data_IF_101839079066
#
_entry.id   IF_101839079066
#
_cell.length_a   1.000
_cell.length_b   1.000
_cell.length_c   1.000
_cell.angle_alpha   90.00
_cell.angle_beta   90.00
_cell.angle_gamma   90.00
#
_symmetry.space_group_name_H-M   'P 1'
#
loop_
_entity.id
_entity.type
_entity.pdbx_description
1 polymer ?
#
# COMPACT_ATOMS: atom_id res chain seq x y z
N UNK A 1 21.55 -4.08 -20.95
CA UNK A 1 20.21 -3.91 -20.06
C UNK A 1 19.83 -4.25 -19.02
N UNK A 2 19.89 -3.59 -18.16
CA UNK A 2 19.45 -4.09 -16.41
C UNK A 2 18.18 -4.05 -16.53
N UNK A 3 17.46 -5.25 -16.54
CA UNK A 3 16.15 -5.85 -16.18
C UNK A 3 15.83 -5.11 -14.73
N UNK A 4 14.79 -3.51 -15.15
CA UNK A 4 14.12 -3.07 -14.18
C UNK A 4 12.98 -3.72 -13.90
N UNK A 5 12.14 -3.91 -12.84
CA UNK A 5 11.02 -4.00 -12.36
C UNK A 5 10.58 -2.71 -11.86
N UNK A 6 9.01 -3.16 -11.77
CA UNK A 6 7.94 -2.43 -11.63
C UNK A 6 6.60 -3.07 -10.48
N UNK A 7 6.41 -1.80 -9.80
CA UNK A 7 5.11 -2.66 -9.10
C UNK A 7 4.18 -1.40 -9.16
N UNK A 8 3.06 -1.73 -10.05
CA UNK A 8 2.12 -1.04 -10.39
C UNK A 8 0.52 -1.38 -9.85
N UNK A 9 0.02 -0.67 -8.91
CA UNK A 9 -1.41 -0.76 -8.31
C UNK A 9 -2.15 0.16 -8.45
N UNK A 10 -3.62 -1.16 -9.14
CA UNK A 10 -4.72 -0.16 -9.57
C UNK A 10 -5.53 0.94 -8.69
N UNK A 11 -6.19 1.25 -9.01
CA UNK A 11 -7.55 2.12 -8.43
C UNK A 11 -8.42 0.92 -7.40
N UNK A 12 -9.30 1.09 -6.55
CA UNK A 12 -10.25 0.54 -5.95
C UNK A 12 -10.79 0.83 -4.56
N UNK A 13 -10.63 1.58 -3.88
CA UNK A 13 -11.33 2.25 -3.05
C UNK A 13 -10.68 2.01 -1.90
N UNK A 14 -11.64 2.11 -0.82
CA UNK A 14 -10.86 1.04 0.68
C UNK A 14 -10.89 -0.42 0.58
N UNK A 15 -11.57 -0.98 0.18
CA UNK A 15 -11.55 -2.36 -0.69
C UNK A 15 -10.44 -2.36 -1.19
N UNK A 16 -9.54 -1.86 -2.20
CA UNK A 16 -8.78 -1.47 -3.33
C UNK A 16 -7.25 -1.72 -2.55
N UNK A 17 -7.50 -0.76 -1.40
CA UNK A 17 -6.43 -0.47 -0.50
C UNK A 17 -6.32 -1.97 0.74
N UNK A 18 -7.35 -2.31 1.31
CA UNK A 18 -6.79 -3.74 1.74
C UNK A 18 -6.38 -4.91 1.00
N UNK A 19 -6.78 -5.25 0.04
CA UNK A 19 -6.16 -6.29 -0.85
C UNK A 19 -4.61 -6.19 -1.27
N UNK A 20 -3.94 -4.36 -1.41
CA UNK A 20 -2.93 -3.94 -1.62
C UNK A 20 -1.73 -3.87 -0.93
N UNK A 21 -2.35 -3.95 0.52
CA UNK A 21 -1.47 -4.17 1.67
C UNK A 21 -1.36 -5.91 1.98
N UNK A 22 -2.39 -6.30 1.91
CA UNK A 22 -2.00 -7.62 2.34
C UNK A 22 -1.29 -8.34 1.25
N UNK A 23 -1.88 -7.97 -0.03
CA UNK A 23 -0.92 -8.77 -1.22
C UNK A 23 0.64 -8.34 -1.25
N UNK A 24 1.22 -7.03 -0.63
CA UNK A 24 2.59 -6.68 -0.52
C UNK A 24 3.15 -7.21 0.58
N UNK A 25 2.25 -7.78 1.84
CA UNK A 25 2.69 -8.11 2.93
C UNK A 25 3.23 -9.30 2.24
N UNK A 26 2.24 -9.95 1.98
CA UNK A 26 2.31 -11.53 1.29
C UNK A 26 4.01 -11.97 0.35
N UNK A 27 4.22 -11.09 -0.68
CA UNK A 27 5.23 -10.57 -1.18
C UNK A 27 6.25 -10.55 -0.28
N UNK A 28 6.42 -9.50 0.75
CA UNK A 28 7.62 -9.27 1.43
C UNK A 28 7.85 -10.69 2.18
N UNK A 29 6.90 -11.58 2.29
CA UNK A 29 6.83 -12.84 2.91
C UNK A 29 7.84 -13.72 2.30
N UNK A 30 7.64 -13.65 1.08
CA UNK A 30 8.38 -14.38 0.24
C UNK A 30 10.02 -13.76 -0.23
N UNK A 31 10.26 -12.59 -0.15
CA UNK A 31 11.45 -12.30 -0.07
C UNK A 31 11.30 -11.14 -1.13
N UNK A 32 10.18 -10.50 -1.43
CA UNK A 32 9.91 -9.64 -2.67
C UNK A 32 9.99 -8.22 -2.09
N UNK A 33 10.21 -7.42 -1.75
CA UNK A 33 10.54 -6.03 -1.19
C UNK A 33 10.21 -5.26 -2.37
N UNK A 34 9.15 -4.95 -2.20
CA UNK A 34 8.09 -3.87 -3.40
C UNK A 34 9.05 -2.32 -3.08
N UNK A 35 9.29 -1.87 -2.21
CA UNK A 35 9.95 -0.58 -1.68
C UNK A 35 11.86 -0.82 -2.80
N UNK A 36 11.59 -1.81 -3.07
CA UNK A 36 13.15 -2.18 -3.96
C UNK A 36 12.72 -1.99 -4.99
N UNK A 37 11.47 -2.18 -5.62
CA UNK A 37 10.99 -1.41 -7.18
C UNK A 37 12.14 -0.45 -7.68
N UNK A 38 12.47 -0.46 -8.72
CA UNK A 38 12.74 0.98 -9.26
C UNK A 38 11.85 1.52 -10.17
N UNK A 39 10.45 1.17 -10.06
CA UNK A 39 9.55 1.90 -10.41
C UNK A 39 8.22 2.02 -9.43
N UNK A 40 7.36 2.65 -8.97
CA UNK A 40 6.05 2.59 -8.48
C UNK A 40 5.22 2.95 -8.60
N UNK A 41 3.84 2.73 -9.78
CA UNK A 41 3.02 3.13 -9.81
C UNK A 41 1.98 3.50 -9.46
N UNK A 42 1.08 4.36 -8.92
CA UNK A 42 -0.49 4.10 -8.19
C UNK A 42 -1.60 4.67 -8.50
N UNK A 43 -2.39 4.60 -8.66
CA UNK A 43 -3.73 5.18 -8.63
C UNK A 43 -5.13 5.20 -7.78
N UNK A 44 -5.05 6.19 -7.24
CA UNK A 44 -5.97 6.27 -6.24
C UNK A 44 -6.02 5.74 -4.51
N UNK A 45 -6.26 4.04 -4.62
CA UNK A 45 -6.05 3.41 -3.35
C UNK A 45 -4.83 3.05 -3.34
N UNK A 46 -4.12 2.35 -4.84
CA UNK A 46 -2.95 2.37 -5.05
C UNK A 46 -1.33 3.57 -5.22
N UNK A 47 -2.27 4.56 -5.34
CA UNK A 47 -1.46 5.91 -5.06
C UNK A 47 -1.13 6.03 -3.74
N UNK A 48 -1.95 5.74 -2.98
CA UNK A 48 -1.56 5.63 -1.31
C UNK A 48 -0.82 4.84 -1.10
N UNK A 49 -1.13 3.63 -1.52
CA UNK A 49 -0.18 2.27 -0.74
C UNK A 49 1.31 2.79 -1.97
N UNK A 50 1.55 3.02 -3.00
CA UNK A 50 2.79 3.57 -3.50
C UNK A 50 3.27 4.67 -2.72
N UNK A 51 2.74 5.49 -2.02
CA UNK A 51 3.13 6.74 -1.29
C UNK A 51 3.94 5.91 -0.08
N UNK A 52 3.37 4.74 0.27
CA UNK A 52 3.93 4.39 1.77
C UNK A 52 5.05 3.57 1.68
N UNK A 53 4.54 2.92 0.49
CA UNK A 53 6.02 2.29 -0.09
C UNK A 53 7.11 2.95 -0.01
N UNK A 54 7.15 4.27 -0.95
CA UNK A 54 8.03 4.92 -1.23
C UNK A 54 8.58 5.63 0.54
N UNK A 55 7.73 6.12 1.28
CA UNK A 55 8.42 6.61 2.30
C UNK A 55 8.70 5.44 3.53
N UNK A 56 9.30 4.17 2.67
CA UNK A 56 9.64 2.88 3.61
C UNK A 56 8.77 2.44 4.99
N UNK A 57 7.44 2.67 4.68
CA UNK A 57 6.64 2.13 5.76
C UNK A 57 6.48 0.89 5.66
N UNK A 58 6.11 0.21 6.36
CA UNK A 58 6.26 -1.45 6.62
C UNK A 58 5.09 -1.98 6.40
N UNK A 59 4.58 -2.79 5.39
CA UNK A 59 3.26 -3.10 5.55
C UNK A 59 2.63 -3.99 6.07
N UNK A 60 3.40 -4.99 6.86
CA UNK A 60 3.03 -5.63 7.86
C UNK A 60 2.25 -4.43 9.49
N UNK A 61 3.38 -3.45 9.46
CA UNK A 61 2.95 -2.40 10.48
C UNK A 61 1.29 -1.90 10.04
N UNK A 62 1.33 -1.32 9.16
CA UNK A 62 0.35 -1.08 8.35
C UNK A 62 -0.57 -1.87 8.52
N UNK A 63 -0.66 -3.03 8.20
CA UNK A 63 -1.43 -4.36 8.70
C UNK A 63 -1.66 -4.62 9.64
N UNK A 64 -1.11 -4.55 10.76
CA UNK A 64 -1.61 -4.88 12.44
C UNK A 64 -2.18 -3.61 12.66
N UNK A 65 -1.76 -2.45 12.23
CA UNK A 65 -2.49 -1.06 12.53
C UNK A 65 -3.82 -1.16 12.05
N UNK A 66 -4.26 -1.55 10.80
CA UNK A 66 -5.81 -1.92 10.67
C UNK A 66 -6.51 -2.73 10.36
N UNK A 67 -6.00 -3.72 10.24
CA UNK A 67 -6.90 -5.11 10.21
C UNK A 67 -6.24 -6.04 11.60
N UNK A 68 -5.48 -5.49 12.32
CA UNK A 68 -5.16 -6.39 13.84
C UNK A 68 -6.43 -6.13 14.55
N UNK A 69 -6.22 -7.17 15.38
CA UNK A 69 -7.37 -7.38 16.32
C UNK A 69 -7.74 -5.81 17.60
N UNK A 70 -6.69 -4.97 17.61
CA UNK A 70 -6.97 -3.47 17.90
C UNK A 70 -6.70 -2.74 16.84
N UNK A 71 -7.14 -2.78 15.50
CA UNK A 71 -7.03 -2.22 14.46
C UNK A 71 -7.98 -0.88 14.16
N UNK A 72 -7.79 0.10 13.72
CA UNK A 72 -8.83 1.42 13.57
C UNK A 72 -9.12 1.23 12.37
N UNK A 73 -9.13 0.46 11.84
CA UNK A 73 -9.50 -0.07 10.40
C UNK A 73 -8.99 1.14 9.05
N UNK A 74 -9.47 1.15 8.23
CA UNK A 74 -8.83 1.64 6.74
C UNK A 74 -9.25 3.17 7.08
N UNK A 75 -8.82 4.56 7.73
CA UNK A 75 -9.28 5.83 7.73
C UNK A 75 -8.75 6.37 6.79
N UNK A 76 -9.25 6.77 5.79
CA UNK A 76 -8.92 7.78 5.15
C UNK A 76 -9.62 8.96 5.22
N UNK A 77 -8.66 10.02 6.20
CA UNK A 77 -9.28 11.48 6.61
C UNK A 77 -10.02 12.11 4.96
N UNK A 78 -11.02 12.12 4.69
CA UNK A 78 -11.42 12.91 3.45
C UNK A 78 -11.53 14.35 4.44
N UNK A 79 -10.71 14.98 3.99
CA UNK A 79 -10.79 16.25 4.50
C UNK A 79 -12.65 17.04 4.22
N UNK A 80 -13.26 16.88 5.29
CA UNK A 80 -14.81 17.40 4.81
C UNK A 80 -14.62 18.89 5.17
N UNK A 81 -13.97 19.59 3.95
CA UNK A 81 -14.28 20.93 4.00
C UNK A 81 -15.61 21.04 4.03
N UNK A 82 -16.57 21.59 5.28
CA UNK A 82 -17.77 22.43 5.03
C UNK A 82 -17.72 22.94 4.11
N UNK A 83 -18.60 23.15 3.70
CA UNK A 83 -19.03 24.45 2.67
C UNK A 83 -19.93 25.09 2.94
#
# INVERSE_FOLDING_TARGET
>A
MKNGTAVVLGAGGLVGLGYHVGTIRALEEVGFDSRAADLIIGTSAGSIIGAYLRRGVSMEDLWVSTFGPEGEGIRLSASEREI
#
